data_IF_340635480355
#
_entry.id   IF_340635480355
#
_cell.length_a   1.000
_cell.length_b   1.000
_cell.length_c   1.000
_cell.angle_alpha   90.00
_cell.angle_beta   90.00
_cell.angle_gamma   90.00
#
_symmetry.space_group_name_H-M   'P 1'
#
loop_
_entity.id
_entity.type
_entity.pdbx_description
1 polymer ?
#
# COMPACT_ATOMS: atom_id res chain seq x y z
N UNK A 1 -0.05 -20.12 -40.10
CA UNK A 1 1.08 -20.02 -39.44
C UNK A 1 2.58 -19.93 -40.20
N UNK A 2 2.68 -20.44 -41.26
CA UNK A 2 3.99 -20.15 -42.56
C UNK A 2 3.65 -18.88 -42.53
N UNK A 3 2.40 -17.93 -43.39
CA UNK A 3 2.84 -16.47 -43.27
C UNK A 3 3.64 -15.62 -42.26
N UNK A 4 3.63 -15.74 -41.52
CA UNK A 4 4.44 -15.41 -39.79
C UNK A 4 5.86 -15.50 -40.03
N UNK A 5 5.95 -16.66 -40.22
CA UNK A 5 7.46 -17.37 -40.27
C UNK A 5 8.23 -16.49 -42.10
N UNK A 6 7.21 -16.98 -42.68
CA UNK A 6 8.10 -16.03 -44.65
C UNK A 6 8.21 -14.63 -43.84
N UNK A 7 6.70 -14.46 -43.55
CA UNK A 7 7.56 -12.95 -43.35
C UNK A 7 8.65 -12.45 -42.15
N UNK A 8 8.87 -13.05 -41.43
CA UNK A 8 9.93 -12.64 -39.85
C UNK A 8 11.25 -13.17 -41.00
N UNK A 9 11.30 -14.38 -41.85
CA UNK A 9 12.47 -14.39 -42.71
C UNK A 9 12.68 -13.50 -43.60
N UNK A 10 11.61 -13.19 -44.55
CA UNK A 10 11.44 -11.67 -45.90
C UNK A 10 12.43 -10.74 -45.37
N UNK A 11 12.01 -10.30 -43.88
CA UNK A 11 12.31 -8.83 -43.29
C UNK A 11 13.46 -8.99 -42.18
N UNK A 12 14.41 -9.79 -42.19
CA UNK A 12 14.85 -10.38 -40.83
C UNK A 12 16.15 -9.03 -40.63
N UNK A 13 16.33 -8.01 -41.99
CA UNK A 13 17.15 -7.13 -41.15
C UNK A 13 16.13 -6.13 -40.20
N UNK A 14 15.01 -5.82 -40.63
CA UNK A 14 13.88 -5.08 -39.37
C UNK A 14 13.66 -5.89 -37.74
N UNK A 15 13.27 -7.20 -38.33
CA UNK A 15 13.30 -8.25 -36.71
C UNK A 15 14.68 -7.89 -36.23
N UNK A 16 15.89 -7.95 -37.16
CA UNK A 16 16.94 -8.02 -35.75
C UNK A 16 17.03 -6.62 -35.32
N UNK A 17 17.31 -5.85 -35.84
CA UNK A 17 16.95 -3.99 -35.57
C UNK A 17 15.87 -3.94 -34.01
N UNK A 18 14.52 -4.60 -34.74
CA UNK A 18 13.31 -4.58 -33.77
C UNK A 18 13.79 -5.02 -31.94
N UNK A 19 14.79 -6.38 -32.58
CA UNK A 19 15.21 -6.97 -31.31
C UNK A 19 16.29 -6.37 -30.70
N UNK A 20 17.43 -5.77 -30.85
CA UNK A 20 18.23 -4.67 -30.45
C UNK A 20 17.76 -4.16 -30.02
N UNK A 21 16.76 -2.95 -30.34
CA UNK A 21 15.80 -1.96 -29.25
C UNK A 21 15.40 -2.23 -28.43
N UNK A 22 14.78 -3.58 -28.32
CA UNK A 22 13.86 -4.28 -27.23
C UNK A 22 15.09 -4.35 -26.22
N UNK A 23 16.27 -4.91 -26.63
CA UNK A 23 17.35 -5.32 -26.10
C UNK A 23 18.15 -4.49 -25.28
N UNK A 24 18.11 -2.79 -25.75
CA UNK A 24 18.75 -1.64 -25.15
C UNK A 24 17.57 -1.19 -24.86
N UNK A 25 16.57 -1.04 -24.75
CA UNK A 25 15.46 -0.30 -24.37
C UNK A 25 14.97 -0.84 -22.54
N UNK A 26 14.95 -2.66 -22.97
CA UNK A 26 14.81 -3.21 -21.82
C UNK A 26 16.32 -3.09 -20.88
N UNK A 27 17.06 -3.28 -21.22
CA UNK A 27 18.32 -3.18 -20.41
C UNK A 27 18.58 -1.33 -19.80
N UNK A 28 18.38 -0.51 -20.40
CA UNK A 28 17.95 0.84 -19.95
C UNK A 28 16.57 0.90 -18.16
N UNK A 29 14.93 0.40 -19.25
CA UNK A 29 14.59 -0.12 -17.95
C UNK A 29 14.87 -0.53 -16.85
N UNK A 30 15.89 -1.85 -16.72
CA UNK A 30 16.35 -2.39 -15.77
C UNK A 30 17.22 -1.74 -14.75
N UNK A 31 17.82 -1.10 -15.23
CA UNK A 31 19.05 -0.03 -14.58
C UNK A 31 18.18 1.28 -14.51
N UNK A 32 17.17 2.05 -14.29
CA UNK A 32 17.01 3.05 -14.55
C UNK A 32 15.67 2.76 -13.49
N UNK A 33 14.61 1.33 -13.45
CA UNK A 33 13.88 1.14 -12.51
C UNK A 33 14.25 1.43 -11.08
N UNK A 34 14.07 2.30 -10.47
CA UNK A 34 14.27 1.92 -8.94
C UNK A 34 14.08 0.98 -8.12
N UNK A 35 14.77 0.26 -7.37
CA UNK A 35 14.69 -1.05 -6.67
C UNK A 35 14.18 -0.37 -5.06
N UNK A 36 13.15 -0.73 -4.57
CA UNK A 36 12.59 0.10 -2.95
C UNK A 36 12.91 -1.46 -2.33
N UNK A 37 14.01 -1.08 -1.36
CA UNK A 37 13.94 -2.75 -0.38
C UNK A 37 13.01 -2.71 0.12
N UNK A 38 12.12 -2.09 0.96
CA UNK A 38 10.95 -2.43 1.61
C UNK A 38 9.94 -1.03 0.67
N UNK A 39 9.16 -1.99 -0.02
CA UNK A 39 7.74 -1.18 -0.50
C UNK A 39 6.96 -0.70 0.56
N UNK A 40 6.98 0.56 0.43
CA UNK A 40 5.80 1.44 1.35
C UNK A 40 4.44 0.63 0.34
N UNK A 41 4.41 -0.08 1.98
CA UNK A 41 2.99 -1.10 1.97
C UNK A 41 2.11 -0.07 3.08
N UNK A 42 1.32 1.13 2.20
CA UNK A 42 0.27 1.81 2.96
C UNK A 42 -0.40 1.03 3.60
N UNK A 43 -0.55 0.77 4.52
CA UNK A 43 -1.32 0.33 5.88
C UNK A 43 -2.33 1.76 6.37
N UNK A 44 -3.90 1.16 6.11
CA UNK A 44 -4.51 2.84 6.23
C UNK A 44 -4.99 2.48 8.15
N UNK A 45 -4.23 3.29 9.28
CA UNK A 45 -4.34 3.18 10.70
C UNK A 45 -4.77 4.90 11.10
N UNK A 46 -5.52 4.78 11.79
CA UNK A 46 -6.42 6.26 12.05
C UNK A 46 -5.97 5.96 13.76
N UNK A 47 -5.19 7.17 13.50
CA UNK A 47 -5.31 7.77 15.35
C UNK A 47 -5.54 8.45 16.00
N UNK A 48 -6.83 8.41 17.22
CA UNK A 48 -7.59 9.14 17.94
C UNK A 48 -6.94 9.20 19.08
N UNK A 49 -6.61 10.47 19.56
CA UNK A 49 -6.45 10.71 21.02
C UNK A 49 -7.32 11.52 21.62
N UNK A 50 -7.83 11.40 22.68
CA UNK A 50 -8.52 11.93 23.93
C UNK A 50 -7.92 12.29 25.09
N UNK A 51 -7.14 13.45 25.20
CA UNK A 51 -7.01 14.08 26.66
C UNK A 51 -8.21 14.25 27.62
N UNK A 52 -8.15 14.22 28.33
CA UNK A 52 -9.29 14.48 29.52
C UNK A 52 -8.67 14.24 31.30
N UNK A 53 -7.87 15.52 31.55
CA UNK A 53 -7.12 15.56 32.59
C UNK A 53 -8.05 15.14 34.14
N UNK A 54 -7.03 14.66 34.72
CA UNK A 54 -8.04 14.35 35.84
C UNK A 54 -9.11 13.00 35.39
N UNK A 55 -8.92 12.26 34.96
CA UNK A 55 -9.48 10.63 34.68
C UNK A 55 -8.99 10.19 35.09
N UNK A 56 -9.19 8.53 35.51
CA UNK A 56 -8.89 7.51 36.27
C UNK A 56 -8.79 6.69 34.93
N UNK A 57 -7.83 5.52 35.12
CA UNK A 57 -7.81 4.61 33.13
C UNK A 57 -9.37 3.94 33.27
N UNK A 58 -9.63 3.90 34.42
CA UNK A 58 -10.86 2.82 34.60
C UNK A 58 -12.48 3.79 33.96
N UNK A 59 -12.32 5.02 34.67
CA UNK A 59 -13.13 6.03 33.65
C UNK A 59 -12.77 6.51 32.77
N UNK A 60 -11.09 6.28 31.89
CA UNK A 60 -11.15 6.64 30.70
C UNK A 60 -11.94 5.74 29.74
N UNK A 61 -12.05 4.33 29.58
CA UNK A 61 -12.14 3.07 29.33
C UNK A 61 -14.03 2.67 29.59
N UNK A 62 -14.45 3.41 30.59
CA UNK A 62 -15.33 3.43 30.50
C UNK A 62 -16.47 4.70 29.64
N UNK A 63 -16.19 5.64 29.89
CA UNK A 63 -16.54 7.23 29.36
C UNK A 63 -15.78 7.62 28.45
N UNK A 64 -14.48 7.15 28.08
CA UNK A 64 -14.09 7.48 26.54
C UNK A 64 -13.81 6.78 25.42
N UNK A 65 -13.60 5.59 25.78
CA UNK A 65 -13.77 4.67 24.97
C UNK A 65 -14.56 4.11 24.62
N UNK A 66 -15.01 3.13 25.51
CA UNK A 66 -16.72 2.18 24.88
C UNK A 66 -17.67 3.18 24.40
N UNK A 67 -18.01 4.64 24.40
CA UNK A 67 -18.52 5.25 23.46
C UNK A 67 -18.35 5.38 22.35
N UNK A 68 -16.69 6.25 22.00
CA UNK A 68 -16.02 6.05 20.55
C UNK A 68 -16.13 4.53 20.28
N UNK A 69 -15.52 3.58 20.70
CA UNK A 69 -15.96 2.31 19.94
C UNK A 69 -17.04 1.53 19.19
N UNK A 70 -18.35 2.26 19.87
CA UNK A 70 -19.79 1.86 19.79
C UNK A 70 -19.90 2.67 18.23
N UNK A 71 -19.85 4.24 18.09
CA UNK A 71 -19.80 4.56 16.96
C UNK A 71 -19.51 4.64 16.21
N UNK A 72 -17.45 4.45 16.22
CA UNK A 72 -16.44 3.52 14.83
C UNK A 72 -17.12 2.63 14.91
N UNK A 73 -17.58 1.31 15.87
CA UNK A 73 -18.10 0.35 15.19
C UNK A 73 -19.37 0.37 13.86
N UNK A 74 -19.78 1.86 13.57
CA UNK A 74 -20.76 1.79 12.33
C UNK A 74 -19.95 2.32 10.84
N UNK A 75 -18.55 2.36 11.00
CA UNK A 75 -17.65 2.38 10.23
C UNK A 75 -17.55 1.37 8.97
N UNK A 76 -17.98 1.54 8.21
CA UNK A 76 -17.73 0.38 7.12
C UNK A 76 -16.41 0.11 6.66
N UNK A 77 -15.47 -0.72 6.57
CA UNK A 77 -14.06 -1.19 6.63
C UNK A 77 -13.13 -1.10 7.55
N UNK A 78 -13.52 -1.06 8.95
CA UNK A 78 -12.78 -0.86 10.01
C UNK A 78 -12.41 -2.65 10.09
N UNK A 79 -11.18 -3.12 10.09
CA UNK A 79 -10.82 -4.68 10.11
C UNK A 79 -10.53 -4.85 11.92
N UNK A 80 -9.94 -3.66 12.11
CA UNK A 80 -9.35 -3.85 13.75
C UNK A 80 -9.67 -2.47 14.29
N UNK A 81 -9.99 -2.97 15.68
CA UNK A 81 -9.75 -1.52 16.42
C UNK A 81 -9.20 -1.72 17.59
N UNK A 82 -7.97 -1.27 18.46
CA UNK A 82 -7.20 -1.13 19.40
C UNK A 82 -7.67 0.44 20.43
N UNK A 83 -7.96 -0.10 21.03
CA UNK A 83 -7.69 1.49 22.55
C UNK A 83 -7.01 1.22 23.51
N UNK A 84 -6.33 2.54 24.61
CA UNK A 84 -6.45 2.12 25.73
C UNK A 84 -6.29 3.19 26.46
N UNK A 85 -7.10 3.20 27.34
CA UNK A 85 -6.79 4.09 28.70
C UNK A 85 -5.71 4.54 29.01
N UNK A 86 -5.37 5.45 29.72
CA UNK A 86 -4.16 5.80 30.79
C UNK A 86 -4.92 6.72 31.52
N UNK A 87 -3.78 7.90 32.77
CA UNK A 87 -4.72 8.36 33.62
C UNK A 87 -3.97 10.17 32.72
N UNK A 88 -5.61 10.57 32.85
CA UNK A 88 -5.40 12.14 31.91
C UNK A 88 -5.35 12.07 30.29
N UNK A 89 -6.14 10.19 29.95
CA UNK A 89 -6.61 10.18 28.40
C UNK A 89 -7.21 8.53 28.13
N UNK A 90 -7.23 8.54 26.82
CA UNK A 90 -7.17 7.23 25.99
C UNK A 90 -6.87 7.70 24.84
#
# INVERSE_FOLDING_TARGET
MNALIDAALGHARTVLLTLALILVAGTVAYVEIPKEADPDINIPIIYVSITHEGISPEDAERLLIRPMEKEMRGIDGVKKMTAKGYEGGA
#
